data_IF_003788167900
#
_entry.id   IF_003788167900
#
_cell.length_a   1.000
_cell.length_b   1.000
_cell.length_c   1.000
_cell.angle_alpha   90.00
_cell.angle_beta   90.00
_cell.angle_gamma   90.00
#
_symmetry.space_group_name_H-M   'P 1'
#
loop_
_entity.id
_entity.type
_entity.pdbx_description
1 polymer ?
#
# COMPACT_ATOMS: atom_id res chain seq x y z
N UNK A 1 45.50 -16.87 6.06
CA UNK A 1 45.72 -15.45 6.11
C UNK A 1 44.04 -15.05 5.24
N UNK A 2 43.43 -14.47 6.20
CA UNK A 2 41.75 -14.29 6.03
C UNK A 2 41.85 -12.81 5.71
N UNK A 3 41.87 -12.30 4.89
CA UNK A 3 41.54 -11.07 4.10
C UNK A 3 40.28 -10.76 4.26
N UNK A 4 39.66 -10.38 5.55
CA UNK A 4 38.38 -9.64 5.22
C UNK A 4 38.34 -8.50 4.98
N UNK A 5 38.06 -7.70 3.94
CA UNK A 5 38.32 -6.46 3.76
C UNK A 5 36.43 -6.25 3.81
N UNK A 6 36.24 -5.44 5.29
CA UNK A 6 35.35 -5.32 5.36
C UNK A 6 34.89 -4.11 4.43
N UNK A 7 33.60 -4.12 3.33
CA UNK A 7 33.13 -3.39 2.79
C UNK A 7 32.17 -2.41 3.39
N UNK A 8 33.14 -0.82 4.09
CA UNK A 8 32.92 0.06 4.57
C UNK A 8 32.34 1.19 4.37
N UNK A 9 31.62 1.12 3.26
CA UNK A 9 30.88 2.09 2.64
C UNK A 9 29.34 2.26 2.07
N UNK A 10 28.75 0.58 2.45
CA UNK A 10 27.59 0.62 2.15
C UNK A 10 26.54 0.18 2.97
N UNK A 11 26.39 1.34 3.69
CA UNK A 11 25.53 1.51 4.87
C UNK A 11 24.35 0.37 4.55
N UNK A 12 24.20 -0.36 6.00
CA UNK A 12 22.92 -1.51 6.04
C UNK A 12 22.04 -1.34 5.41
N UNK A 13 21.46 -1.66 4.26
CA UNK A 13 20.48 -1.91 3.33
C UNK A 13 19.41 -1.96 3.69
N UNK A 14 19.12 -2.67 4.89
CA UNK A 14 17.75 -3.10 6.09
C UNK A 14 17.95 -2.23 6.32
N UNK A 15 18.74 -0.78 6.83
CA UNK A 15 18.85 0.04 8.01
C UNK A 15 17.22 0.93 7.71
N UNK A 16 16.75 1.14 6.96
CA UNK A 16 15.12 2.03 7.10
C UNK A 16 14.22 1.14 6.95
N UNK A 17 14.38 -0.58 7.13
CA UNK A 17 13.63 -0.92 8.08
C UNK A 17 13.41 -1.11 9.37
N UNK A 18 14.54 -0.73 9.87
CA UNK A 18 14.54 0.09 11.53
C UNK A 18 13.67 0.82 12.16
N UNK A 19 13.09 0.01 13.33
CA UNK A 19 11.87 1.02 14.56
C UNK A 19 12.31 2.45 14.16
N UNK A 20 11.45 3.57 13.65
CA UNK A 20 11.66 4.82 13.89
C UNK A 20 12.47 5.31 12.75
N UNK A 21 12.96 4.76 11.85
CA UNK A 21 13.51 5.22 10.46
C UNK A 21 12.43 6.25 9.77
N UNK A 22 12.94 7.28 9.47
CA UNK A 22 11.82 8.07 8.64
C UNK A 22 12.95 8.36 7.26
N UNK A 23 12.36 7.91 6.33
CA UNK A 23 12.75 7.94 4.87
C UNK A 23 12.85 9.64 4.39
N UNK A 24 13.70 9.81 3.55
CA UNK A 24 13.37 11.04 3.04
C UNK A 24 12.23 10.94 1.49
N UNK A 25 11.46 11.69 1.45
CA UNK A 25 9.62 10.88 0.60
C UNK A 25 10.72 10.61 -0.82
N UNK A 26 11.51 10.81 -1.28
CA UNK A 26 12.03 10.29 -2.90
C UNK A 26 12.12 9.03 -2.52
N UNK A 27 13.09 8.48 -1.89
CA UNK A 27 13.02 6.81 -0.78
C UNK A 27 12.20 6.02 -0.90
N UNK A 28 11.13 6.60 0.04
CA UNK A 28 10.31 5.92 0.41
C UNK A 28 9.73 5.82 -0.79
N UNK A 29 9.37 6.93 -1.90
CA UNK A 29 8.52 6.27 -2.90
C UNK A 29 9.17 5.03 -4.37
N UNK A 30 10.86 5.34 -4.32
CA UNK A 30 11.67 4.42 -4.70
C UNK A 30 11.13 2.94 -4.30
N UNK A 31 11.05 2.70 -3.06
CA UNK A 31 11.29 1.75 -2.52
C UNK A 31 9.98 1.04 -2.84
N UNK A 32 8.34 1.54 -2.45
CA UNK A 32 7.23 1.75 -2.68
C UNK A 32 7.14 0.51 -4.18
N UNK A 33 7.59 1.61 -4.99
CA UNK A 33 7.55 1.02 -6.98
C UNK A 33 8.59 -0.23 -6.55
N UNK A 34 9.76 -0.51 -6.10
CA UNK A 34 10.30 -1.64 -6.18
C UNK A 34 9.41 -2.68 -5.50
N UNK A 35 8.55 -2.55 -4.30
CA UNK A 35 7.79 -3.65 -3.46
C UNK A 35 7.07 -3.79 -4.55
N UNK A 36 5.66 -2.97 -5.17
CA UNK A 36 4.75 -2.72 -6.02
C UNK A 36 5.58 -3.83 -7.40
N UNK A 37 6.75 -4.05 -7.81
CA UNK A 37 7.67 -4.84 -8.82
C UNK A 37 7.43 -6.12 -8.64
N UNK A 38 8.21 -6.12 -7.22
CA UNK A 38 8.42 -7.45 -7.15
C UNK A 38 7.47 -8.15 -6.62
N UNK A 39 6.44 -7.72 -5.99
CA UNK A 39 4.89 -8.41 -5.53
C UNK A 39 4.06 -9.00 -6.52
N UNK A 40 3.78 -9.70 -7.26
CA UNK A 40 2.33 -10.01 -8.71
C UNK A 40 1.50 -9.51 -7.55
N UNK A 41 0.97 -10.22 -6.82
CA UNK A 41 -0.33 -10.13 -6.34
C UNK A 41 -0.21 -8.90 -5.26
N UNK A 42 -1.27 -8.64 -5.39
CA UNK A 42 -2.13 -7.08 -5.21
C UNK A 42 -1.74 -7.11 -3.48
N UNK A 43 -2.70 -8.09 -2.74
CA UNK A 43 -2.91 -8.10 -1.46
C UNK A 43 -1.64 -8.44 -0.52
N UNK A 44 -0.51 -9.36 -1.23
CA UNK A 44 1.02 -8.78 -0.43
C UNK A 44 0.97 -7.88 -0.85
N UNK A 45 1.45 -6.97 -2.24
CA UNK A 45 2.43 -6.18 -2.73
C UNK A 45 1.21 -4.60 -1.41
N UNK A 46 0.32 -4.76 -1.36
CA UNK A 46 -0.33 -3.80 -0.55
C UNK A 46 -0.08 -4.00 1.16
N UNK A 47 0.37 -5.09 1.49
CA UNK A 47 0.13 -5.81 2.91
C UNK A 47 1.64 -5.49 2.80
N UNK A 48 2.76 -6.01 2.56
CA UNK A 48 4.27 -5.05 2.42
C UNK A 48 4.45 -4.14 2.34
N UNK A 49 3.68 -3.26 1.51
CA UNK A 49 4.12 -1.85 1.25
C UNK A 49 3.48 -1.15 3.06
N UNK A 50 2.26 -1.87 3.30
CA UNK A 50 1.70 -1.44 4.69
C UNK A 50 2.73 -1.59 5.85
N UNK A 51 3.22 -2.76 6.04
CA UNK A 51 3.85 -3.20 6.99
C UNK A 51 5.56 -2.29 6.99
N UNK A 52 6.08 -1.89 5.89
CA UNK A 52 6.99 -1.27 5.64
C UNK A 52 7.40 -0.05 5.64
N UNK A 53 6.34 0.54 5.46
CA UNK A 53 5.85 2.39 5.28
C UNK A 53 5.13 2.65 6.60
N UNK A 54 5.10 2.52 7.52
CA UNK A 54 4.22 2.44 9.01
C UNK A 54 4.06 4.27 9.32
N UNK A 55 5.17 4.94 8.79
CA UNK A 55 5.45 5.86 9.02
C UNK A 55 4.78 7.30 8.33
N UNK A 56 4.11 6.84 7.34
CA UNK A 56 3.23 7.21 5.86
C UNK A 56 1.72 7.07 5.83
N UNK A 57 0.85 8.53 6.11
CA UNK A 57 0.32 7.70 5.93
C UNK A 57 -0.78 7.16 4.64
N UNK A 58 -1.80 6.86 5.51
CA UNK A 58 -2.69 5.77 4.49
C UNK A 58 -3.22 6.45 2.92
N UNK A 59 -3.47 7.52 2.53
CA UNK A 59 -3.70 8.64 1.72
C UNK A 59 -2.52 8.75 0.72
N UNK A 60 -1.24 8.52 1.28
CA UNK A 60 -0.40 9.07 1.06
C UNK A 60 0.55 7.95 -0.01
N UNK A 61 0.28 6.59 1.23
CA UNK A 61 0.20 5.14 0.22
C UNK A 61 -0.23 4.55 -0.77
N UNK A 62 -1.52 4.94 -0.37
CA UNK A 62 -2.59 4.84 -1.92
C UNK A 62 -2.57 5.77 -2.93
N UNK A 63 -2.35 6.47 -2.89
CA UNK A 63 -1.50 7.08 -3.86
C UNK A 63 0.05 6.72 -4.74
N UNK A 64 1.10 6.20 -4.12
CA UNK A 64 2.24 6.04 -4.32
C UNK A 64 1.98 4.27 -5.16
N UNK A 65 0.90 3.31 -3.90
CA UNK A 65 0.51 2.20 -4.62
C UNK A 65 -0.19 2.01 -5.75
N UNK A 66 -1.39 3.41 -6.10
CA UNK A 66 -1.77 3.23 -7.53
C UNK A 66 -0.76 3.86 -8.37
N UNK A 67 -0.06 4.68 -8.02
CA UNK A 67 1.07 4.51 -9.57
C UNK A 67 1.55 4.02 -9.69
N UNK A 68 1.45 2.63 -9.24
CA UNK A 68 2.75 1.49 -9.80
C UNK A 68 1.83 0.12 -10.05
N UNK A 69 0.67 0.31 -9.67
CA UNK A 69 -0.27 -0.68 -9.26
C UNK A 69 -1.75 -0.75 -10.41
N UNK A 70 -1.71 -1.19 -11.79
CA UNK A 70 -2.79 -0.73 -13.48
C UNK A 70 -4.08 -1.83 -12.71
N UNK A 71 -3.88 -2.36 -11.79
CA UNK A 71 -4.59 -3.10 -11.64
C UNK A 71 -6.08 -2.07 -10.52
N UNK A 72 -5.14 -1.30 -9.76
CA UNK A 72 -6.08 -0.70 -9.23
C UNK A 72 -6.96 0.86 -10.34
N UNK A 73 -6.69 0.71 -11.14
CA UNK A 73 -6.30 2.00 -12.10
C UNK A 73 -8.52 2.29 -12.31
N UNK A 74 -9.17 1.30 -11.62
CA UNK A 74 -10.76 1.52 -11.58
C UNK A 74 -11.06 1.66 -10.50
N UNK A 75 -10.09 2.07 -9.59
CA UNK A 75 -10.54 2.21 -7.77
C UNK A 75 -10.48 3.40 -7.60
N UNK A 76 -10.91 4.57 -7.00
CA UNK A 76 -10.71 5.46 -6.68
C UNK A 76 -9.25 5.76 -5.70
N UNK A 77 -8.85 6.49 -4.96
CA UNK A 77 -8.11 6.67 -4.25
C UNK A 77 -8.67 6.06 -2.87
N UNK A 78 -9.78 6.52 -2.34
CA UNK A 78 -10.41 6.59 -1.31
C UNK A 78 -10.88 5.03 -1.02
N UNK A 79 -11.18 4.43 -2.50
CA UNK A 79 -11.26 2.50 -2.47
C UNK A 79 -10.12 1.98 -2.02
N UNK A 80 -9.11 2.55 -2.97
CA UNK A 80 -7.55 1.96 -2.12
C UNK A 80 -7.23 2.21 -0.81
N UNK A 81 -7.53 3.37 -0.24
CA UNK A 81 -7.32 3.56 1.37
C UNK A 81 -8.29 2.82 1.99
N UNK A 82 -9.54 1.96 1.71
CA UNK A 82 -10.14 1.00 2.29
C UNK A 82 -10.01 -0.20 2.09
N UNK A 83 -8.91 -0.63 0.81
CA UNK A 83 -8.87 -1.85 0.83
C UNK A 83 -7.24 -1.56 1.82
N UNK A 84 -6.61 -0.74 1.92
CA UNK A 84 -4.99 -0.85 2.98
C UNK A 84 -5.70 -1.09 4.40
N UNK A 85 -6.63 -0.61 4.62
CA UNK A 85 -7.43 -0.13 6.01
C UNK A 85 -7.89 -2.00 6.05
N UNK A 86 -8.37 -2.76 5.21
CA UNK A 86 -9.29 -3.41 5.28
C UNK A 86 -8.19 -5.00 5.20
N UNK A 87 -7.01 -4.80 4.51
CA UNK A 87 -5.80 -5.43 4.82
C UNK A 87 -5.15 -5.50 6.30
N UNK A 88 -5.16 -4.04 6.74
CA UNK A 88 -4.92 -3.82 8.26
C UNK A 88 -5.40 -4.93 9.20
N UNK A 89 -6.82 -4.91 8.83
CA UNK A 89 -7.94 -5.09 10.13
C UNK A 89 -8.31 -6.41 10.06
N UNK A 90 -8.13 -6.86 8.58
CA UNK A 90 -8.82 -8.11 7.87
C UNK A 90 -7.82 -9.38 6.96
N UNK A 91 -6.41 -8.85 7.23
CA UNK A 91 -5.58 -9.40 6.00
C UNK A 91 -6.40 -9.47 4.94
N UNK A 92 -6.06 -11.04 4.36
CA UNK A 92 -6.76 -11.28 2.97
C UNK A 92 -8.10 -11.85 3.05
N UNK A 93 -9.07 -12.12 3.96
CA UNK A 93 -10.47 -12.03 3.72
C UNK A 93 -11.02 -10.65 3.68
N UNK A 94 -10.40 -9.64 4.54
CA UNK A 94 -10.83 -8.38 4.37
C UNK A 94 -10.79 -7.89 3.18
N UNK A 95 -9.53 -8.00 2.61
CA UNK A 95 -9.02 -7.42 1.21
C UNK A 95 -10.34 -7.90 0.49
N UNK A 96 -10.58 -9.32 0.32
CA UNK A 96 -11.51 -9.40 -0.67
C UNK A 96 -12.65 -9.47 -0.72
N UNK A 97 -13.20 -9.10 1.16
CA UNK A 97 -14.49 -8.57 1.40
C UNK A 97 -14.89 -7.48 0.29
N UNK A 98 -13.86 -6.62 0.34
CA UNK A 98 -13.70 -5.20 0.03
C UNK A 98 -13.67 -4.94 -1.30
N UNK A 99 -12.94 -5.92 -1.92
CA UNK A 99 -13.01 -6.36 -3.56
C UNK A 99 -14.70 -6.81 -4.33
N UNK A 100 -14.97 -7.77 -3.51
CA UNK A 100 -16.30 -8.26 -3.50
C UNK A 100 -17.12 -7.11 -3.51
N UNK A 101 -17.49 -6.23 -2.85
CA UNK A 101 -18.62 -5.22 -2.15
C UNK A 101 -18.06 -4.22 -3.49
N UNK A 102 -16.94 -3.52 -4.11
CA UNK A 102 -16.83 -2.86 -4.62
C UNK A 102 -17.26 -3.34 -6.34
N UNK A 103 -16.71 -4.67 -6.58
CA UNK A 103 -17.55 -4.86 -8.07
C UNK A 103 -18.61 -5.68 -8.22
N UNK A 104 -19.71 -5.44 -6.49
CA UNK A 104 -20.99 -5.66 -6.90
C UNK A 104 -21.63 -3.88 -6.70
N UNK A 105 -20.70 -3.10 -6.46
CA UNK A 105 -21.33 -1.83 -6.14
C UNK A 105 -21.95 -0.83 -7.64
N UNK A 106 -23.15 -0.78 -7.43
CA UNK A 106 -23.12 0.13 -8.67
C UNK A 106 -22.53 1.56 -8.86
N UNK A 107 -21.92 1.49 -10.20
CA UNK A 107 -21.18 2.29 -10.29
C UNK A 107 -22.27 3.67 -10.17
N UNK A 108 -21.79 4.43 -9.61
CA UNK A 108 -22.14 5.75 -8.89
C UNK A 108 -23.60 5.99 -9.99
N UNK A 109 -24.62 5.29 -9.22
CA UNK A 109 -25.94 6.41 -9.99
C UNK A 109 -25.61 7.37 -9.31
N UNK A 110 -25.31 8.53 -9.78
CA UNK A 110 -25.52 10.59 -8.56
C UNK A 110 -26.69 10.37 -8.76
N UNK A 111 -27.44 9.94 -6.90
CA UNK A 111 -29.10 10.55 -6.94
C UNK A 111 -29.24 9.37 -6.12
N UNK A 112 -29.51 9.61 -4.66
CA UNK A 112 -30.25 9.23 -3.50
C UNK A 112 -29.63 8.44 -2.66
N UNK A 113 -29.32 9.35 -1.93
CA UNK A 113 -29.30 9.62 -0.23
C UNK A 113 -30.71 10.19 0.43
N UNK A 114 -31.91 9.49 0.22
CA UNK A 114 -33.56 9.73 0.49
C UNK A 114 -33.64 9.47 1.71
N UNK A 115 -33.26 9.14 2.98
CA UNK A 115 -33.51 8.43 4.48
C UNK A 115 -33.91 9.78 5.08
N UNK A 116 -34.73 10.25 5.01
CA UNK A 116 -35.45 11.82 5.61
C UNK A 116 -36.94 11.04 5.70
N UNK A 117 -37.69 10.93 7.20
CA UNK A 117 -38.57 10.05 7.34
C UNK A 117 -39.63 11.24 7.83
N UNK A 118 -40.53 11.47 6.98
CA UNK A 118 -41.63 12.52 7.75
C UNK A 118 -42.26 12.01 9.24
#
# INVERSE_FOLDING_TARGET
MADDALDEGAGDPLAWLQPGHRAAPAEALRRIQALCVGWPDLHAAMFVVLATHQELPRDMLAAAIKQFRPDLDAYSREDVVGLLTAVWNGGKSGFDAVLRTRANAPKKAAGGLSWVKE
#
